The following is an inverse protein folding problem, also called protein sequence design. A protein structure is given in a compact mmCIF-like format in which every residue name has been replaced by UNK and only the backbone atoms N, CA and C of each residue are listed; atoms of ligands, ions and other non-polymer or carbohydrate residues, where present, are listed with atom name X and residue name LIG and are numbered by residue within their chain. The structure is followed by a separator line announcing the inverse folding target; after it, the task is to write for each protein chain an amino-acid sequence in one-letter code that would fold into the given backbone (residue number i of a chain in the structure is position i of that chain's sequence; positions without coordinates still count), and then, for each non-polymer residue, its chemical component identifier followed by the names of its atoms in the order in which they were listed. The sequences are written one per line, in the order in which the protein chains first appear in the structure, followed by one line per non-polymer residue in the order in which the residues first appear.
data_IF_607795011194
#
_entry.id   IF_607795011194
#
_cell.length_a   1.000
_cell.length_b   1.000
_cell.length_c   1.000
_cell.angle_alpha   90.00
_cell.angle_beta   90.00
_cell.angle_gamma   90.00
#
_symmetry.space_group_name_H-M   'P 1'
#
loop_
_entity.id
_entity.type
_entity.pdbx_description
1 polymer ?
#
# COMPACT_ATOMS: atom_id res chain seq x y z
N UNK A 1 -10.79 14.46 14.68
CA UNK A 1 -11.40 14.07 13.68
C UNK A 1 -10.55 13.27 12.31
N UNK A 2 -9.52 14.18 12.21
CA UNK A 2 -8.25 14.34 10.97
C UNK A 2 -7.61 12.74 11.12
N UNK A 3 -7.05 12.02 11.89
CA UNK A 3 -6.26 10.52 12.10
C UNK A 3 -7.36 9.74 11.70
N UNK A 4 -8.45 9.56 12.15
CA UNK A 4 -9.05 8.49 11.74
C UNK A 4 -9.53 8.55 10.43
N UNK A 5 -9.97 9.54 9.28
CA UNK A 5 -9.99 9.75 8.32
C UNK A 5 -8.36 9.08 7.25
N UNK A 6 -7.32 9.32 7.74
CA UNK A 6 -6.30 8.98 7.45
C UNK A 6 -5.84 7.39 7.44
N UNK A 7 -6.24 6.86 8.89
CA UNK A 7 -6.84 4.76 8.63
C UNK A 7 -7.34 4.71 8.08
N UNK A 8 -8.70 5.06 7.88
CA UNK A 8 -9.80 4.57 6.57
C UNK A 8 -8.95 4.69 5.07
N UNK A 9 -8.36 5.74 4.60
CA UNK A 9 -7.71 5.81 3.63
C UNK A 9 -6.45 4.43 3.36
N UNK A 10 -5.53 4.80 4.24
CA UNK A 10 -4.46 3.62 4.08
C UNK A 10 -5.49 2.19 4.11
N UNK A 11 -6.49 1.74 4.78
CA UNK A 11 -6.96 0.85 4.51
C UNK A 11 -7.40 0.54 3.11
N UNK A 12 -7.94 1.72 3.03
CA UNK A 12 -8.65 1.49 1.32
C UNK A 12 -7.83 1.16 0.30
N UNK A 13 -7.01 1.93 0.55
CA UNK A 13 -5.42 1.82 -0.22
C UNK A 13 -4.68 0.12 0.16
N UNK A 14 -4.67 -0.58 1.06
CA UNK A 14 -4.28 -1.76 1.26
C UNK A 14 -4.90 -2.66 0.67
N UNK A 15 -6.83 -2.43 0.74
CA UNK A 15 -7.73 -3.14 -0.13
C UNK A 15 -7.66 -3.69 -1.55
N UNK A 16 -7.49 -2.08 -1.56
CA UNK A 16 -6.96 -1.71 -3.55
C UNK A 16 -5.73 -2.79 -3.73
N UNK A 17 -4.51 -2.55 -2.94
CA UNK A 17 -3.39 -3.22 -3.82
C UNK A 17 -3.70 -5.04 -3.62
N UNK A 18 -4.52 -5.71 -2.65
CA UNK A 18 -4.57 -6.60 -2.50
C UNK A 18 -5.61 -7.20 -3.22
N UNK A 19 -6.39 -6.43 -3.51
CA UNK A 19 -7.80 -6.89 -4.66
C UNK A 19 -7.19 -7.09 -5.98
N UNK A 20 -6.24 -5.98 -6.28
CA UNK A 20 -5.34 -6.29 -8.17
C UNK A 20 -4.57 -7.02 -7.88
N UNK A 21 -3.93 -7.86 -6.41
CA UNK A 21 -2.95 -8.64 -6.62
C UNK A 21 -3.80 -9.84 -7.11
N UNK A 22 -4.92 -10.39 -6.60
CA UNK A 22 -5.96 -11.43 -6.57
C UNK A 22 -5.99 -11.75 -7.70
N UNK A 23 -6.70 -10.71 -8.34
CA UNK A 23 -7.76 -10.49 -9.40
C UNK A 23 -6.52 -10.90 -10.63
N UNK A 24 -5.02 -10.23 -10.16
CA UNK A 24 -3.94 -10.75 -11.33
C UNK A 24 -3.72 -12.04 -11.24
N UNK A 25 -3.66 -12.65 -10.15
CA UNK A 25 -3.57 -13.77 -10.21
C UNK A 25 -5.05 -15.09 -10.23
N UNK A 26 -5.73 -14.99 -9.97
CA UNK A 26 -7.46 -15.75 -10.69
C UNK A 26 -7.58 -15.77 -11.92
N UNK A 27 -6.51 -15.04 -13.04
CA UNK A 27 -7.04 -15.19 -14.37
C UNK A 27 -8.33 -14.69 -14.56
N UNK A 28 -8.71 -13.36 -14.15
CA UNK A 28 -10.26 -13.12 -14.45
C UNK A 28 -9.58 -12.37 -15.56
N UNK A 29 -10.39 -12.42 -16.41
CA UNK A 29 -10.71 -10.84 -18.14
C UNK A 29 -10.48 -9.64 -17.50
N UNK A 30 -9.37 -8.74 -17.32
CA UNK A 30 -9.73 -7.79 -16.69
C UNK A 30 -9.11 -6.69 -18.50
N UNK A 31 -8.80 -7.47 -19.12
CA UNK A 31 -8.25 -6.07 -20.56
C UNK A 31 -9.06 -4.96 -20.50
N UNK A 32 -9.98 -4.61 -20.86
CA UNK A 32 -10.63 -3.52 -20.61
C UNK A 32 -10.09 -2.94 -19.26
N UNK A 33 -9.79 -3.33 -18.16
CA UNK A 33 -9.46 -2.54 -16.84
C UNK A 33 -8.18 -2.17 -16.59
N UNK A 34 -7.46 -2.74 -17.33
CA UNK A 34 -5.90 -2.72 -16.99
C UNK A 34 -5.13 -1.76 -16.37
N UNK A 35 -5.85 -0.59 -17.68
CA UNK A 35 -5.01 0.66 -17.51
C UNK A 35 -5.31 1.29 -16.01
N UNK A 36 -6.74 1.10 -15.84
CA UNK A 36 -7.62 1.79 -14.67
C UNK A 36 -7.07 1.41 -13.76
N UNK A 37 -6.81 0.09 -13.39
CA UNK A 37 -6.53 -0.54 -12.09
C UNK A 37 -4.45 -0.52 -11.91
N UNK A 38 -3.94 -0.21 -13.08
CA UNK A 38 -2.43 -0.03 -12.89
C UNK A 38 -2.32 1.78 -12.13
N UNK A 39 -3.29 2.65 -12.67
CA UNK A 39 -3.39 3.62 -12.25
C UNK A 39 -4.12 3.84 -10.55
N UNK A 40 -5.03 3.01 -10.55
CA UNK A 40 -5.76 2.81 -9.36
C UNK A 40 -4.45 2.43 -8.05
N UNK A 41 -3.65 1.37 -8.53
CA UNK A 41 -2.57 0.82 -7.72
C UNK A 41 -1.51 1.70 -7.54
N UNK A 42 -0.81 2.54 -8.19
CA UNK A 42 -0.24 3.55 -7.91
C UNK A 42 -0.56 4.64 -7.36
N UNK A 43 -1.92 5.73 -7.29
CA UNK A 43 -2.64 6.01 -6.49
C UNK A 43 -2.47 5.38 -4.97
N UNK A 44 -2.82 4.02 -4.80
CA UNK A 44 -2.90 3.51 -3.74
C UNK A 44 -1.65 2.90 -3.08
N UNK A 45 -0.35 3.38 -3.63
CA UNK A 45 0.71 3.18 -3.10
C UNK A 45 1.35 4.33 -3.09
N UNK A 46 1.08 5.54 -3.27
CA UNK A 46 1.17 6.68 -3.47
C UNK A 46 0.24 7.51 -1.72
N UNK A 47 -0.94 6.80 -1.63
CA UNK A 47 -1.60 7.29 -0.46
C UNK A 47 -0.71 6.61 0.67
N UNK A 48 -0.57 5.41 0.42
CA UNK A 48 0.04 4.69 1.94
C UNK A 48 1.48 5.52 1.91
N UNK A 49 2.51 5.37 1.20
CA UNK A 49 3.78 6.05 1.53
C UNK A 49 3.52 7.68 1.86
N UNK A 50 2.41 8.50 1.37
CA UNK A 50 2.47 10.34 2.02
C UNK A 50 1.91 9.61 3.57
N UNK A 51 0.90 8.83 3.95
CA UNK A 51 0.29 8.69 4.64
C UNK A 51 0.96 8.35 6.36
N UNK A 52 2.18 6.75 6.04
CA UNK A 52 3.11 6.36 6.52
C UNK A 52 4.00 7.58 6.80
N UNK A 53 4.77 8.52 6.17
CA UNK A 53 5.55 9.74 5.90
C UNK A 53 5.32 10.97 6.44
N UNK A 54 3.78 11.29 6.35
CA UNK A 54 3.54 12.55 7.20
C UNK A 54 3.43 11.64 8.47
N UNK A 55 2.89 10.70 9.02
CA UNK A 55 2.67 10.24 10.36
C UNK A 55 4.40 10.20 11.18
N UNK A 56 5.25 9.67 10.33
CA UNK A 56 6.15 9.60 11.04
C UNK A 56 7.23 10.81 11.09
N UNK A 57 7.12 11.80 10.29
CA UNK A 57 7.13 13.24 10.42
C UNK A 57 6.60 14.19 11.17
N UNK A 58 5.61 13.67 11.78
CA UNK A 58 4.71 14.06 12.82
C UNK A 58 5.37 13.80 14.35
N UNK A 59 5.77 11.84 13.92
CA UNK A 59 6.32 11.18 15.08
C UNK A 59 7.09 10.12 14.80
N UNK A 60 8.22 10.85 15.30
CA UNK A 60 9.47 9.94 14.79
C UNK A 60 9.68 9.13 16.37
N UNK A 61 9.18 7.75 15.52
CA UNK A 61 9.32 6.51 16.90
C UNK A 61 9.64 5.24 15.75
N UNK A 62 10.58 4.65 16.44
CA UNK A 62 11.06 3.18 15.64
C UNK A 62 9.92 2.88 14.31
N UNK A 63 8.72 2.01 15.19
CA UNK A 63 7.31 1.68 14.21
C UNK A 63 6.78 2.82 13.53
N UNK A 64 6.72 4.36 13.44
CA UNK A 64 6.64 4.88 12.21
C UNK A 64 7.07 5.26 11.47
N UNK A 65 9.01 4.82 11.62
CA UNK A 65 9.96 4.84 10.65
C UNK A 65 10.24 3.52 9.96
N UNK A 66 9.74 2.27 10.59
CA UNK A 66 9.51 1.21 10.00
C UNK A 66 8.19 1.38 9.03
N UNK A 67 6.89 1.49 9.22
CA UNK A 67 5.88 1.64 8.42
C UNK A 67 6.19 2.83 7.52
N UNK A 68 6.70 3.71 7.26
CA UNK A 68 7.33 4.28 6.29
C UNK A 68 8.33 3.99 5.21
N UNK A 69 9.41 3.08 5.94
CA UNK A 69 10.31 2.12 5.10
C UNK A 69 9.55 1.15 4.39
N UNK A 70 8.65 0.56 4.96
CA UNK A 70 7.62 -0.36 4.04
C UNK A 70 6.80 0.06 3.41
N UNK A 71 6.29 0.75 3.54
CA UNK A 71 5.41 1.64 2.86
C UNK A 71 6.14 2.38 1.48
N UNK A 72 6.82 3.04 1.51
CA UNK A 72 8.11 3.35 0.27
C UNK A 72 8.74 2.11 -0.59
N UNK A 73 9.09 1.38 0.16
CA UNK A 73 9.68 -0.57 -0.58
C UNK A 73 8.44 -0.73 -1.34
N UNK A 74 7.21 -0.64 -0.48
CA UNK A 74 6.20 -1.71 -1.50
C UNK A 74 5.78 -0.88 -2.47
N UNK A 75 5.45 0.21 -2.67
CA UNK A 75 4.89 1.21 -3.14
C UNK A 75 5.99 1.50 -4.66
N UNK A 76 7.47 1.09 -4.23
CA UNK A 76 8.62 1.26 -5.23
C UNK A 76 8.54 -0.09 -5.77
N UNK A 77 8.10 -1.12 -5.12
CA UNK A 77 7.84 -2.74 -5.78
C UNK A 77 6.92 -2.31 -6.60
N UNK A 78 5.31 -2.40 -6.13
CA UNK A 78 4.28 -1.77 -7.11
C UNK A 78 4.51 -1.27 -8.43
N UNK A 79 5.54 -0.07 -8.59
CA UNK A 79 5.21 1.06 -9.12
C UNK A 79 6.23 0.05 -10.48
N UNK A 80 7.35 -0.77 -10.08
CA UNK A 80 8.03 -1.55 -10.93
C UNK A 80 7.37 -2.56 -11.15
N UNK A 81 6.37 -2.94 -10.72
CA UNK A 81 5.60 -4.46 -11.00
C UNK A 81 5.24 -3.91 -12.06
N UNK A 82 3.88 -2.39 -12.14
CA UNK A 82 3.30 -2.05 -13.05
C UNK A 82 3.71 -1.76 -14.36
N UNK A 83 4.99 -1.02 -13.96
CA UNK A 83 5.56 -0.87 -15.34
C UNK A 83 6.54 -1.53 -15.72
N UNK A 84 6.27 -3.00 -16.00
CA UNK A 84 7.10 -3.55 -16.94
C UNK A 84 6.12 -4.66 -17.22
N UNK A 85 5.15 -4.12 -17.36
CA UNK A 85 3.89 -5.53 -17.85
C UNK A 85 3.22 -4.90 -18.80
N UNK A 86 3.09 -6.12 -19.94
CA UNK A 86 2.57 -6.38 -21.25
C UNK A 86 1.44 -5.38 -21.51
N UNK A 87 0.77 -5.74 -22.29
CA UNK A 87 -0.81 -4.82 -22.92
C UNK A 87 -1.35 -4.85 -22.09
N UNK A 88 -1.85 -6.77 -21.42
CA UNK A 88 -3.18 -7.47 -21.24
C UNK A 88 -3.18 -7.32 -19.51
N UNK A 89 -1.61 -7.31 -19.00
CA UNK A 89 -1.56 -7.49 -17.37
C UNK A 89 -1.23 -6.69 -16.79
N UNK A 90 -1.91 -6.76 -15.66
CA UNK A 90 -1.72 -5.72 -14.37
C UNK A 90 -0.28 -5.39 -13.92
N UNK A 91 0.43 -6.54 -13.92
CA UNK A 91 1.57 -6.80 -13.65
C UNK A 91 3.11 -7.35 -14.01
N UNK A 92 3.89 -6.71 -14.67
CA UNK A 92 4.94 -7.62 -15.43
C UNK A 92 5.45 -8.47 -14.04
N UNK A 93 6.02 -7.87 -13.23
CA UNK A 93 6.72 -9.29 -12.52
C UNK A 93 5.44 -9.38 -11.13
N UNK A 94 5.28 -11.23 -11.21
CA UNK A 94 4.75 -11.64 -9.96
C UNK A 94 5.85 -11.65 -8.56
N UNK A 95 6.28 -12.26 -8.71
CA UNK A 95 7.22 -11.58 -7.50
C UNK A 95 7.51 -10.10 -7.16
N UNK A 96 8.03 -9.18 -7.90
CA UNK A 96 7.57 -8.01 -7.37
C UNK A 96 6.38 -7.44 -6.70
N UNK A 97 5.13 -7.94 -7.35
CA UNK A 97 3.79 -7.57 -7.53
C UNK A 97 3.93 -7.95 -5.58
N UNK A 98 4.09 -9.44 -5.55
CA UNK A 98 4.03 -9.88 -4.15
C UNK A 98 4.77 -8.99 -3.12
N UNK A 99 5.80 -8.93 -3.49
CA UNK A 99 6.89 -8.43 -2.18
C UNK A 99 6.36 -6.61 -1.80
N UNK A 100 5.56 -6.47 -3.37
CA UNK A 100 4.85 -4.83 -2.81
C UNK A 100 3.90 -5.16 -2.02
N UNK A 101 2.77 -5.89 -2.73
CA UNK A 101 1.51 -6.19 -1.52
C UNK A 101 2.22 -6.40 -0.33
N UNK A 102 2.73 -7.50 -0.04
CA UNK A 102 3.60 -7.75 1.23
C UNK A 102 3.89 -6.42 2.02
N UNK A 103 4.91 -5.94 1.52
CA UNK A 103 5.65 -4.46 2.16
C UNK A 103 4.46 -3.82 2.73
N UNK A 104 2.77 -3.26 1.07
CA UNK A 104 2.09 -2.29 1.88
C UNK A 104 1.39 -2.55 2.82
N UNK A 105 0.78 -4.34 3.09
CA UNK A 105 0.53 -4.55 3.96
C UNK A 105 0.83 -4.31 5.71
N UNK A 106 2.22 -4.80 5.29
CA UNK A 106 3.30 -4.63 6.64
C UNK A 106 3.30 -3.25 7.10
N UNK A 107 3.09 -2.26 6.37
CA UNK A 107 3.74 -1.06 6.43
C UNK A 107 1.85 -0.65 7.56
N UNK A 108 0.86 -1.00 7.24
CA UNK A 108 -0.05 -0.57 7.67
C UNK A 108 -0.16 -0.95 8.73
N UNK A 109 0.14 -2.37 8.61
CA UNK A 109 -0.37 -3.44 10.05
C UNK A 109 0.64 -2.48 10.99
N UNK A 110 1.83 -1.93 11.20
CA UNK A 110 2.38 -1.48 11.87
C UNK A 110 2.41 -0.33 12.12
N UNK A 111 1.86 0.65 11.45
CA UNK A 111 0.83 2.02 10.92
C UNK A 111 0.13 1.89 12.73
N UNK A 112 -0.90 0.78 12.52
CA UNK A 112 -1.90 0.41 12.98
C UNK A 112 -1.79 0.12 14.69
N UNK A 113 -0.37 -0.71 14.69
CA UNK A 113 0.07 -0.90 16.05
C UNK A 113 0.49 0.41 16.89
N UNK A 114 1.14 1.27 16.02
CA UNK A 114 1.98 2.25 16.63
C UNK A 114 0.66 3.35 16.84
N UNK A 115 -0.38 3.14 16.12
CA UNK A 115 -1.86 4.27 16.84
C UNK A 115 -2.40 4.18 18.17
N UNK A 116 -2.49 2.14 18.18
CA UNK A 116 -3.12 1.78 19.02
C UNK A 116 -2.36 1.84 20.31
N UNK A 117 -1.09 2.20 20.16
CA UNK A 117 -0.15 2.47 22.04
C UNK A 117 -0.12 3.20 22.28
N UNK A 118 -0.60 4.44 21.07
CA UNK A 118 -0.94 5.71 21.34
C UNK A 118 -2.13 6.08 22.20
N UNK A 119 -3.00 5.19 22.09
CA UNK A 119 -4.54 5.07 22.73
C UNK A 119 -4.08 4.72 23.95
N UNK A 120 -3.50 3.61 24.26
CA UNK A 120 -3.38 3.38 25.25
C UNK A 120 -2.74 3.82 26.35
N UNK A 121 -1.46 5.09 26.16
CA UNK A 121 -0.30 5.90 27.30
C UNK A 121 -1.05 7.12 27.49
N UNK A 122 -2.70 7.31 26.72
CA UNK A 122 -3.48 8.43 26.60
C UNK A 122 -4.94 8.58 27.96
N UNK A 123 -5.07 7.23 28.27
CA UNK A 123 -5.79 6.74 29.40
C UNK A 123 -5.16 6.49 30.06
#
# INVERSE_FOLDING_TARGET
MKSGRAMVAMMIAEVVAVVVYVVDRTDIDVSDWTTGLRIALVAAAALVAIATYATWSHRNTVHTLCAMLLGLLGGAALVAAVSTGGGDEVYGSGPMALVGTLAIVAAVVVSQIASSRLKEESR
#
